data_IF_542732241948
#
_entry.id   IF_542732241948
#
_cell.length_a   1.000
_cell.length_b   1.000
_cell.length_c   1.000
_cell.angle_alpha   90.00
_cell.angle_beta   90.00
_cell.angle_gamma   90.00
#
_symmetry.space_group_name_H-M   'P 1'
#
loop_
_entity.id
_entity.type
_entity.pdbx_description
1 polymer ?
#
# COMPACT_ATOMS: atom_id res chain seq x y z
N UNK A 1 -40.72 30.30 64.23
CA UNK A 1 -40.50 31.07 62.80
C UNK A 1 -39.80 30.48 62.04
N UNK A 2 -40.26 29.63 60.77
CA UNK A 2 -39.77 29.20 59.32
C UNK A 2 -39.43 30.20 58.49
N UNK A 3 -37.69 30.21 58.57
CA UNK A 3 -36.92 30.54 57.19
C UNK A 3 -36.35 29.93 56.79
N UNK A 4 -36.30 28.90 55.84
CA UNK A 4 -35.46 28.76 54.38
C UNK A 4 -35.79 27.88 53.67
N UNK A 5 -36.52 28.28 52.67
CA UNK A 5 -36.47 27.41 51.18
C UNK A 5 -34.78 27.68 50.43
N UNK A 6 -34.64 26.63 50.48
CA UNK A 6 -33.29 26.80 48.95
C UNK A 6 -33.27 25.50 48.17
N UNK A 7 -33.99 25.37 47.26
CA UNK A 7 -33.84 24.09 46.27
C UNK A 7 -32.08 24.47 45.92
N UNK A 8 -31.47 23.66 46.75
CA UNK A 8 -30.50 22.97 45.75
C UNK A 8 -30.73 21.60 45.33
N UNK A 9 -31.61 21.49 44.19
CA UNK A 9 -31.76 20.40 43.27
C UNK A 9 -30.01 19.88 42.67
N UNK A 10 -29.41 18.88 43.01
CA UNK A 10 -28.22 18.17 42.69
C UNK A 10 -28.53 18.49 41.65
N UNK A 11 -27.28 18.90 41.20
CA UNK A 11 -27.22 19.18 39.64
C UNK A 11 -26.39 17.72 39.07
N UNK A 12 -27.06 16.73 38.62
CA UNK A 12 -26.58 15.62 38.40
C UNK A 12 -26.02 15.34 36.96
N UNK A 13 -25.16 15.81 36.82
CA UNK A 13 -24.81 15.96 35.36
C UNK A 13 -24.67 14.39 35.18
N UNK A 14 -25.59 14.15 33.86
CA UNK A 14 -25.37 12.77 33.13
C UNK A 14 -24.11 13.24 32.10
N UNK A 15 -23.21 12.46 32.80
CA UNK A 15 -22.21 12.41 32.19
C UNK A 15 -22.41 10.77 31.16
N UNK A 16 -22.59 11.64 29.93
CA UNK A 16 -22.46 10.95 28.52
C UNK A 16 -21.33 10.60 28.34
N UNK A 17 -21.09 9.66 28.67
CA UNK A 17 -19.91 8.31 28.24
C UNK A 17 -20.25 8.69 26.57
N UNK A 18 -18.13 9.33 26.40
CA UNK A 18 -18.21 9.68 25.18
C UNK A 18 -17.95 8.27 24.64
N UNK A 19 -18.72 7.26 23.76
CA UNK A 19 -18.03 6.36 22.83
C UNK A 19 -16.92 7.08 22.37
N UNK A 20 -15.73 5.95 22.66
CA UNK A 20 -14.17 6.60 22.48
C UNK A 20 -14.40 6.47 20.80
N UNK A 21 -14.22 7.29 19.74
CA UNK A 21 -13.72 7.72 18.68
C UNK A 21 -12.46 6.85 18.60
N UNK A 22 -12.71 5.08 18.10
CA UNK A 22 -11.80 4.49 17.99
C UNK A 22 -10.99 4.58 15.86
N UNK A 23 -9.83 5.32 16.10
CA UNK A 23 -9.36 5.20 14.95
C UNK A 23 -9.05 4.24 14.33
N UNK A 24 -9.40 3.98 13.23
CA UNK A 24 -9.32 2.53 12.40
C UNK A 24 -8.15 2.44 11.88
N UNK A 25 -7.49 0.72 12.40
CA UNK A 25 -6.22 0.95 11.89
C UNK A 25 -5.92 0.20 10.94
N UNK A 26 -5.14 1.12 10.05
CA UNK A 26 -4.65 0.77 8.96
C UNK A 26 -4.60 -1.13 8.70
N UNK A 27 -4.95 -1.46 7.79
CA UNK A 27 -5.26 -2.65 7.32
C UNK A 27 -3.11 -2.82 7.46
N UNK A 28 -2.66 -4.02 7.50
CA UNK A 28 -0.93 -4.51 7.16
C UNK A 28 -1.02 -4.81 5.86
N UNK A 29 -0.57 -4.40 4.60
CA UNK A 29 -0.56 -4.74 3.19
C UNK A 29 -0.45 -5.83 3.27
N UNK A 30 -0.63 -6.98 3.26
CA UNK A 30 0.05 -8.61 2.85
C UNK A 30 0.65 -8.43 1.43
N UNK A 31 1.83 -9.21 1.61
CA UNK A 31 2.91 -9.50 0.16
C UNK A 31 1.91 -10.55 -0.70
N UNK A 32 1.64 -10.14 -1.76
CA UNK A 32 1.29 -10.96 -2.50
C UNK A 32 2.30 -11.50 -3.51
N UNK A 33 2.61 -12.78 -3.32
CA UNK A 33 3.71 -13.47 -4.14
C UNK A 33 3.14 -14.04 -5.78
N UNK A 34 3.36 -12.71 -6.19
CA UNK A 34 3.06 -13.50 -7.49
C UNK A 34 4.33 -14.10 -8.18
N UNK A 35 4.05 -15.74 -8.26
CA UNK A 35 5.32 -16.56 -8.89
C UNK A 35 5.49 -16.06 -10.32
N UNK A 36 6.14 -16.17 -10.64
CA UNK A 36 6.71 -16.29 -12.40
C UNK A 36 6.56 -15.24 -12.80
N UNK A 37 6.60 -14.09 -12.02
CA UNK A 37 6.94 -12.77 -12.90
C UNK A 37 7.80 -12.09 -13.95
N UNK A 38 8.85 -12.86 -14.03
CA UNK A 38 9.72 -12.86 -15.39
C UNK A 38 8.96 -13.11 -16.60
N UNK A 39 8.18 -14.10 -16.36
CA UNK A 39 7.31 -14.58 -17.88
C UNK A 39 6.23 -13.46 -18.10
N UNK A 40 6.10 -12.77 -17.43
CA UNK A 40 4.97 -11.61 -18.11
C UNK A 40 5.98 -10.68 -19.34
N UNK A 41 7.13 -10.88 -19.35
CA UNK A 41 7.80 -9.87 -19.78
C UNK A 41 8.25 -10.01 -21.47
N UNK A 42 7.64 -11.51 -21.51
CA UNK A 42 7.60 -12.15 -22.65
C UNK A 42 6.59 -12.28 -23.45
N UNK A 43 6.08 -12.17 -25.10
CA UNK A 43 5.32 -12.10 -25.92
C UNK A 43 5.82 -13.42 -26.51
N UNK A 44 5.07 -14.25 -26.39
CA UNK A 44 5.05 -15.69 -27.68
C UNK A 44 4.15 -15.51 -28.84
N UNK A 45 4.79 -15.28 -29.99
CA UNK A 45 3.98 -15.56 -31.19
C UNK A 45 3.74 -16.89 -31.57
N UNK A 46 2.29 -17.34 -32.58
CA UNK A 46 2.40 -18.45 -33.16
C UNK A 46 3.66 -19.49 -33.85
N UNK A 47 4.48 -18.53 -34.38
CA UNK A 47 5.81 -19.19 -35.02
C UNK A 47 7.12 -19.26 -34.67
N UNK A 48 7.20 -19.40 -32.97
CA UNK A 48 8.43 -19.59 -32.31
C UNK A 48 8.77 -18.30 -32.44
N UNK A 49 8.63 -16.81 -32.43
CA UNK A 49 9.08 -15.83 -32.40
C UNK A 49 8.70 -15.51 -31.30
N UNK A 50 9.62 -14.87 -29.95
CA UNK A 50 9.29 -14.52 -28.90
C UNK A 50 9.90 -12.75 -28.79
N UNK A 51 8.92 -12.43 -28.33
CA UNK A 51 9.44 -10.42 -28.47
C UNK A 51 9.59 -10.20 -26.73
N UNK A 52 10.54 -9.25 -26.60
CA UNK A 52 10.95 -8.64 -24.83
C UNK A 52 10.19 -7.35 -25.20
N UNK A 53 9.38 -7.31 -23.74
CA UNK A 53 8.30 -6.13 -23.68
C UNK A 53 9.04 -5.25 -23.31
N UNK A 54 10.47 -5.33 -22.44
CA UNK A 54 11.08 -4.40 -22.08
C UNK A 54 12.63 -4.34 -22.44
N UNK A 55 12.88 -3.49 -22.15
CA UNK A 55 14.52 -3.00 -22.58
C UNK A 55 15.55 -3.33 -21.74
N UNK A 56 16.68 -4.29 -22.61
CA UNK A 56 17.92 -4.70 -22.18
C UNK A 56 18.58 -3.87 -21.64
N UNK A 57 19.11 -3.73 -20.28
CA UNK A 57 20.63 -3.08 -19.73
C UNK A 57 21.98 -3.73 -20.72
N UNK A 58 22.26 -2.37 -20.98
CA UNK A 58 23.67 -2.21 -21.68
C UNK A 58 24.74 -2.50 -21.29
N UNK A 59 24.93 -3.09 -19.89
CA UNK A 59 26.03 -2.51 -18.62
C UNK A 59 26.40 -4.11 -19.05
N UNK A 60 28.10 -4.22 -19.18
CA UNK A 60 28.75 -5.26 -19.69
C UNK A 60 28.53 -6.37 -18.05
N UNK A 61 28.07 -5.51 -17.15
CA UNK A 61 27.86 -6.63 -15.92
C UNK A 61 26.41 -7.31 -15.84
N UNK A 62 25.51 -6.77 -16.20
CA UNK A 62 23.92 -7.06 -16.43
C UNK A 62 23.96 -7.55 -17.96
N UNK A 63 24.52 -8.98 -18.17
CA UNK A 63 24.24 -9.51 -18.93
C UNK A 63 22.97 -10.02 -19.56
N UNK A 64 22.88 -10.39 -21.00
CA UNK A 64 21.63 -10.57 -21.82
C UNK A 64 20.44 -11.76 -20.82
N UNK A 65 19.38 -10.59 -20.48
CA UNK A 65 18.72 -11.59 -19.39
C UNK A 65 17.81 -10.30 -18.62
N UNK A 66 18.97 -9.63 -18.24
CA UNK A 66 18.51 -8.01 -17.42
C UNK A 66 17.61 -7.35 -17.94
N UNK A 67 16.37 -7.17 -17.36
CA UNK A 67 14.83 -6.20 -18.09
C UNK A 67 15.20 -5.12 -16.87
N UNK A 68 14.88 -3.95 -17.41
CA UNK A 68 15.23 -2.63 -16.84
C UNK A 68 13.76 -2.70 -16.48
N UNK A 69 13.92 -1.95 -15.34
CA UNK A 69 12.30 -1.39 -14.66
C UNK A 69 12.29 0.23 -15.38
N UNK A 70 10.41 0.02 -15.63
CA UNK A 70 10.37 1.12 -16.13
C UNK A 70 9.31 1.63 -15.11
N UNK A 71 9.92 2.95 -14.92
CA UNK A 71 9.04 3.87 -13.77
C UNK A 71 8.59 4.94 -15.06
N UNK A 72 7.69 5.69 -14.18
CA UNK A 72 6.79 6.95 -15.33
C UNK A 72 8.15 7.78 -16.19
N UNK A 73 9.33 8.07 -15.23
CA UNK A 73 10.38 9.03 -15.98
C UNK A 73 11.38 8.63 -16.14
N UNK A 74 11.63 7.11 -15.70
CA UNK A 74 13.22 6.45 -15.50
C UNK A 74 13.47 5.43 -16.17
N UNK A 75 14.00 4.63 -16.91
CA UNK A 75 14.28 3.44 -16.85
C UNK A 75 15.93 2.89 -15.75
N UNK A 76 15.37 2.18 -14.70
CA UNK A 76 16.00 1.43 -13.82
C UNK A 76 16.55 0.16 -14.16
N UNK A 77 18.05 -0.14 -13.85
CA UNK A 77 18.92 -1.58 -14.15
C UNK A 77 18.74 -1.77 -12.23
N UNK A 78 18.50 -2.71 -12.08
CA UNK A 78 17.78 -3.21 -10.93
C UNK A 78 19.94 -3.82 -10.38
N UNK A 79 20.27 -3.92 -11.32
CA UNK A 79 21.96 -4.73 -10.49
C UNK A 79 23.07 -3.77 -10.57
N UNK A 80 22.28 -3.22 -9.00
CA UNK A 80 23.19 -3.03 -7.75
C UNK A 80 22.91 -3.64 -6.66
#
# INVERSE_FOLDING_TARGET
>A
MDFAPSALASWQGEEEKKEGIHQAQEDQTQEVEVKLAVLQFYKVYDLGKVQTLRKECHNTECGAGTFMASHFDRHYCGGD
#
